data_IF_002447586187
#
_entry.id   IF_002447586187
#
_cell.length_a   1.000
_cell.length_b   1.000
_cell.length_c   1.000
_cell.angle_alpha   90.00
_cell.angle_beta   90.00
_cell.angle_gamma   90.00
#
_symmetry.space_group_name_H-M   'P 1'
#
loop_
_entity.id
_entity.type
_entity.pdbx_description
1 polymer ?
#
# COMPACT_ATOMS: atom_id res chain seq x y z
N UNK A 1 47.58 -37.92 18.68
CA UNK A 1 47.27 -36.70 18.44
C UNK A 1 45.38 -36.27 18.98
N UNK A 2 45.29 -35.91 19.68
CA UNK A 2 43.62 -35.74 20.24
C UNK A 2 42.75 -34.31 19.35
N UNK A 3 41.71 -34.64 18.68
CA UNK A 3 40.83 -33.33 18.09
C UNK A 3 39.45 -34.31 18.70
N UNK A 4 38.83 -33.51 20.53
CA UNK A 4 37.79 -33.44 20.54
C UNK A 4 37.05 -32.39 19.36
N UNK A 5 36.09 -32.94 18.49
CA UNK A 5 35.19 -32.04 18.30
C UNK A 5 33.83 -31.36 19.15
N UNK A 6 34.04 -30.79 19.89
CA UNK A 6 32.70 -29.78 21.01
C UNK A 6 32.27 -29.07 19.83
N UNK A 7 30.77 -29.85 19.67
CA UNK A 7 29.72 -29.15 18.64
C UNK A 7 28.84 -28.42 19.92
N UNK A 8 29.06 -26.92 19.75
CA UNK A 8 27.76 -26.30 20.42
C UNK A 8 26.53 -26.18 19.80
N UNK A 9 25.44 -26.68 19.96
CA UNK A 9 24.36 -26.32 19.64
C UNK A 9 23.84 -25.10 20.25
N UNK A 10 23.62 -24.06 19.77
CA UNK A 10 23.37 -23.08 20.51
C UNK A 10 21.88 -23.10 20.25
N UNK A 11 20.69 -23.32 21.19
CA UNK A 11 19.62 -23.24 21.00
C UNK A 11 18.91 -21.47 21.01
N UNK A 12 18.94 -20.64 19.96
CA UNK A 12 18.25 -19.78 20.11
C UNK A 12 16.53 -19.85 20.31
N UNK A 13 15.95 -19.32 21.45
CA UNK A 13 14.89 -19.61 21.62
C UNK A 13 14.34 -18.66 20.82
N UNK A 14 13.77 -19.00 19.80
CA UNK A 14 12.63 -18.03 18.96
C UNK A 14 11.41 -18.02 19.34
N UNK A 15 10.75 -17.38 19.88
CA UNK A 15 9.32 -16.92 20.58
C UNK A 15 9.01 -17.11 19.41
N UNK A 16 8.66 -18.27 18.84
CA UNK A 16 7.50 -19.29 18.14
C UNK A 16 6.03 -18.47 18.83
N UNK A 17 5.05 -17.68 18.15
CA UNK A 17 3.99 -17.20 18.72
C UNK A 17 3.04 -19.08 18.31
N UNK A 18 2.85 -19.48 19.70
CA UNK A 18 1.97 -21.03 19.46
C UNK A 18 0.51 -21.08 18.53
N UNK A 19 0.70 -21.36 17.25
CA UNK A 19 -0.49 -21.23 16.78
C UNK A 19 -1.01 -22.42 16.85
N UNK A 20 -2.54 -22.43 17.18
CA UNK A 20 -3.71 -23.62 17.22
C UNK A 20 -3.43 -24.41 15.95
N UNK A 21 -3.36 -25.79 16.17
CA UNK A 21 -3.50 -26.07 14.95
C UNK A 21 -4.67 -26.38 14.16
N UNK A 22 -5.05 -26.62 13.07
CA UNK A 22 -6.37 -26.50 12.12
C UNK A 22 -6.86 -28.26 12.28
N UNK A 23 -8.17 -27.86 12.78
CA UNK A 23 -9.51 -28.51 12.29
C UNK A 23 -10.12 -27.88 10.98
N UNK A 24 -10.06 -26.19 11.36
CA UNK A 24 -10.49 -25.36 10.11
C UNK A 24 -9.95 -24.12 9.70
N UNK A 25 -8.52 -24.03 10.58
CA UNK A 25 -7.98 -22.77 10.10
C UNK A 25 -6.71 -22.59 10.80
N UNK A 26 -5.78 -22.19 10.41
CA UNK A 26 -4.63 -21.70 11.15
C UNK A 26 -4.81 -20.18 11.73
N UNK A 27 -5.01 -20.20 13.09
CA UNK A 27 -5.25 -18.90 13.92
C UNK A 27 -3.96 -19.02 15.39
N UNK A 28 -3.67 -17.88 15.53
CA UNK A 28 -3.06 -17.68 16.69
C UNK A 28 -3.89 -16.93 18.03
N UNK A 29 -3.03 -17.03 18.98
CA UNK A 29 -4.11 -17.05 20.52
C UNK A 29 -3.68 -15.68 20.62
N UNK A 30 -4.39 -14.63 21.37
CA UNK A 30 -4.06 -13.29 21.54
C UNK A 30 -2.69 -13.46 22.38
N UNK A 31 -2.01 -11.68 22.54
CA UNK A 31 -0.89 -11.60 23.09
C UNK A 31 -1.36 -12.29 25.12
N UNK A 32 -0.57 -12.67 25.63
CA UNK A 32 -0.53 -13.49 27.01
C UNK A 32 -1.35 -14.86 27.02
N UNK A 33 -2.20 -15.60 25.49
CA UNK A 33 -2.79 -16.63 25.98
C UNK A 33 -1.67 -17.41 25.32
N UNK A 34 -1.76 -18.69 25.61
CA UNK A 34 -1.16 -20.19 24.47
C UNK A 34 -2.23 -20.70 24.62
N UNK A 35 -2.06 -21.81 23.03
CA UNK A 35 -2.81 -22.64 22.89
C UNK A 35 -2.48 -24.21 22.92
N UNK A 36 -3.54 -24.61 23.72
CA UNK A 36 -3.97 -25.94 24.45
C UNK A 36 -5.54 -26.80 23.89
N UNK A 37 -5.04 -28.01 23.02
CA UNK A 37 -6.26 -28.39 23.14
C UNK A 37 -6.86 -27.83 21.90
N UNK A 38 -6.73 -26.80 20.96
CA UNK A 38 -7.20 -25.95 19.92
C UNK A 38 -8.07 -24.94 20.76
N UNK A 39 -7.90 -24.63 21.89
CA UNK A 39 -8.42 -23.50 22.85
C UNK A 39 -7.20 -22.44 22.97
N UNK A 40 -7.48 -21.18 23.48
CA UNK A 40 -6.65 -20.06 24.03
C UNK A 40 -7.17 -20.06 25.12
N UNK A 41 -6.04 -20.69 26.45
CA UNK A 41 -5.55 -20.16 27.93
C UNK A 41 -4.95 -19.04 28.19
N UNK A 42 -5.90 -18.77 29.19
CA UNK A 42 -4.18 -18.10 30.19
C UNK A 42 -3.67 -18.42 31.24
N UNK A 43 -2.72 -17.93 31.81
CA UNK A 43 -2.29 -18.60 32.60
C UNK A 43 -2.79 -18.84 34.33
N UNK A 44 -4.03 -17.93 34.41
CA UNK A 44 -4.80 -18.06 35.42
C UNK A 44 -5.72 -19.35 35.19
N UNK A 45 -5.46 -19.91 34.40
CA UNK A 45 -6.66 -21.52 33.59
C UNK A 45 -7.94 -20.55 33.82
N UNK A 46 -8.07 -19.42 32.69
CA UNK A 46 -9.37 -18.81 32.32
C UNK A 46 -9.47 -18.65 30.62
N UNK A 47 -9.97 -19.50 30.01
CA UNK A 47 -10.37 -19.21 28.70
C UNK A 47 -10.44 -17.80 28.18
N UNK A 48 -9.68 -17.56 27.01
CA UNK A 48 -10.03 -16.36 26.54
C UNK A 48 -9.80 -16.35 25.00
N UNK A 49 -11.71 -16.08 24.58
CA UNK A 49 -11.74 -16.76 22.82
C UNK A 49 -11.63 -15.27 22.11
N UNK A 50 -11.53 -14.15 22.30
CA UNK A 50 -11.73 -12.93 21.76
C UNK A 50 -11.00 -11.94 21.77
N UNK A 51 -10.20 -11.80 20.85
CA UNK A 51 -9.37 -10.31 20.46
C UNK A 51 -10.57 -9.42 20.20
N UNK A 52 -9.81 -8.08 20.29
CA UNK A 52 -10.91 -6.98 20.84
C UNK A 52 -9.99 -5.84 20.85
N UNK A 53 -10.53 -4.73 21.03
CA UNK A 53 -9.93 -3.74 21.51
C UNK A 53 -8.81 -3.59 22.87
N UNK A 54 -9.07 -4.53 23.79
CA UNK A 54 -8.55 -4.83 25.24
C UNK A 54 -7.80 -5.68 24.96
N UNK A 55 -7.53 -6.55 23.71
CA UNK A 55 -6.94 -7.66 23.57
C UNK A 55 -6.30 -8.06 22.55
N UNK A 56 -4.93 -7.56 22.18
CA UNK A 56 -4.37 -7.72 20.86
C UNK A 56 -3.91 -8.84 20.35
N UNK A 57 -3.47 -9.08 18.81
CA UNK A 57 -3.09 -10.21 18.44
C UNK A 57 -1.82 -9.61 18.54
N UNK A 58 -0.63 -10.96 18.07
CA UNK A 58 0.45 -11.55 17.39
C UNK A 58 0.72 -10.74 16.63
N UNK A 59 2.08 -9.93 16.42
CA UNK A 59 2.80 -9.18 15.43
C UNK A 59 2.52 -10.11 13.91
N UNK A 60 1.87 -9.42 13.18
CA UNK A 60 1.59 -10.07 11.70
C UNK A 60 0.36 -10.89 11.69
N UNK A 61 -0.27 -10.87 12.42
CA UNK A 61 -1.67 -11.39 12.89
C UNK A 61 -2.53 -10.11 13.07
N UNK A 62 -4.09 -9.89 12.83
CA UNK A 62 -5.00 -9.01 13.42
C UNK A 62 -6.67 -9.78 13.67
N UNK A 63 -7.38 -9.22 14.36
CA UNK A 63 -8.22 -9.70 14.56
C UNK A 63 -9.30 -9.42 14.02
N UNK A 64 -10.47 -10.59 13.66
CA UNK A 64 -11.19 -11.38 12.80
C UNK A 64 -11.99 -12.10 13.89
N UNK A 65 -13.47 -11.10 13.74
CA UNK A 65 -14.49 -12.42 14.45
C UNK A 65 -13.89 -12.43 16.09
N UNK A 66 -13.12 -12.10 16.94
CA UNK A 66 -12.51 -12.45 18.04
C UNK A 66 -11.21 -13.43 17.90
N UNK A 67 -10.73 -13.75 16.96
CA UNK A 67 -9.61 -15.05 17.03
C UNK A 67 -8.22 -13.96 15.71
N UNK A 68 -6.96 -14.39 16.10
CA UNK A 68 -5.80 -13.64 15.83
C UNK A 68 -5.62 -14.71 14.15
N UNK A 69 -5.82 -13.77 13.05
CA UNK A 69 -5.17 -14.72 11.70
C UNK A 69 -3.82 -13.81 11.31
N UNK A 70 -3.05 -14.58 11.08
CA UNK A 70 -2.10 -14.31 10.40
C UNK A 70 -3.00 -12.93 9.12
N UNK A 71 -2.05 -11.62 8.20
CA UNK A 71 -3.11 -10.95 6.93
C UNK A 71 -3.17 -11.98 6.18
N UNK A 72 -2.07 -12.38 5.76
CA UNK A 72 -2.01 -13.32 4.61
C UNK A 72 -2.98 -14.31 4.30
N UNK A 73 -4.03 -15.22 5.32
CA UNK A 73 -4.86 -15.92 4.89
C UNK A 73 -6.19 -15.14 4.85
N UNK A 74 -6.64 -14.15 4.69
CA UNK A 74 -7.63 -12.86 5.31
C UNK A 74 -7.84 -12.25 3.84
N UNK A 75 -9.17 -12.69 3.43
CA UNK A 75 -9.81 -12.17 1.32
C UNK A 75 -10.08 -10.20 1.64
N UNK A 76 -9.45 -9.57 1.34
CA UNK A 76 -10.18 -8.23 1.66
C UNK A 76 -10.42 -7.90 -0.30
N UNK A 77 -11.25 -6.59 0.19
CA UNK A 77 -11.99 -5.79 -0.81
C UNK A 77 -13.03 -6.62 -1.71
N UNK A 78 -13.50 -5.88 -1.95
CA UNK A 78 -14.81 -6.45 -2.95
C UNK A 78 -15.72 -5.34 -3.69
N UNK A 79 -15.49 -4.87 -5.35
CA UNK A 79 -15.78 -3.75 -5.95
C UNK A 79 -17.06 -4.52 -6.38
N UNK A 80 -17.99 -4.43 -6.72
CA UNK A 80 -19.34 -4.96 -7.32
C UNK A 80 -20.31 -4.96 -8.17
N UNK A 81 -20.54 -4.70 -9.45
CA UNK A 81 -21.63 -4.23 -10.07
C UNK A 81 -23.30 -5.20 -9.71
N UNK A 82 -23.86 -4.01 -8.92
CA UNK A 82 -24.87 -5.00 -8.17
C UNK A 82 -26.60 -5.20 -9.23
N UNK A 83 -26.35 -3.86 -10.01
CA UNK A 83 -27.16 -3.48 -10.76
C UNK A 83 -27.02 -2.87 -11.74
N UNK A 84 -28.01 -2.68 -13.48
CA UNK A 84 -27.25 -1.68 -14.29
C UNK A 84 -27.08 -0.47 -14.07
N UNK A 85 -25.23 -0.16 -13.91
CA UNK A 85 -25.27 1.18 -13.90
C UNK A 85 -24.79 1.59 -11.75
N UNK A 86 -25.00 0.57 -11.41
CA UNK A 86 -24.81 0.42 -10.15
C UNK A 86 -23.83 -0.27 -9.72
N UNK A 87 -22.62 0.22 -8.63
CA UNK A 87 -21.80 -0.26 -8.19
C UNK A 87 -21.77 -0.26 -6.98
N UNK A 88 -21.24 -1.74 -5.97
CA UNK A 88 -21.26 -1.21 -4.55
C UNK A 88 -19.71 -1.74 -4.44
N UNK A 89 -19.11 -0.33 -3.50
CA UNK A 89 -17.82 -0.95 -3.21
C UNK A 89 -17.39 -1.06 -1.57
N UNK A 90 -16.93 -2.25 -1.49
CA UNK A 90 -16.72 -3.13 -0.06
C UNK A 90 -15.52 -2.74 0.57
N UNK A 91 -15.05 -2.35 1.18
CA UNK A 91 -13.47 -1.70 1.60
C UNK A 91 -13.45 -3.02 2.86
N UNK A 92 -12.73 -3.62 2.90
CA UNK A 92 -12.31 -4.54 4.29
C UNK A 92 -11.07 -3.66 4.96
N UNK A 93 -11.73 -3.85 6.36
CA UNK A 93 -10.49 -3.44 7.10
C UNK A 93 -9.40 -4.60 7.44
N UNK A 94 -8.44 -4.56 7.28
CA UNK A 94 -7.26 -5.59 7.67
C UNK A 94 -6.03 -5.74 8.95
N UNK A 95 -6.96 -4.56 9.68
CA UNK A 95 -6.36 -4.10 10.93
C UNK A 95 -4.86 -3.21 10.76
N UNK A 96 -4.82 -2.44 11.89
CA UNK A 96 -4.40 -1.17 12.29
C UNK A 96 -2.30 -1.68 10.97
N UNK A 97 -1.93 -2.28 10.96
CA UNK A 97 -1.30 -2.36 9.69
C UNK A 97 -0.80 -3.14 8.93
N UNK A 98 -2.29 -3.44 8.59
CA UNK A 98 -2.72 -4.47 7.12
C UNK A 98 -3.09 -3.56 6.24
N UNK A 99 -3.02 -3.65 5.03
CA UNK A 99 -3.32 -3.23 3.42
C UNK A 99 -3.87 -4.43 2.72
N UNK A 100 -4.92 -3.46 1.93
CA UNK A 100 -5.48 -4.91 1.03
C UNK A 100 -4.93 -4.38 -0.41
N UNK A 101 -4.27 -6.15 -0.85
CA UNK A 101 -3.27 -6.00 -2.01
C UNK A 101 -3.50 -6.79 -2.99
N UNK A 102 -4.57 -6.54 -4.21
CA UNK A 102 -4.92 -7.69 -4.98
C UNK A 102 -5.99 -8.61 -4.53
N UNK A 103 -6.79 -8.24 -3.40
CA UNK A 103 -7.87 -9.13 -2.74
C UNK A 103 -7.25 -10.02 -1.84
N UNK A 104 -6.23 -9.57 -0.94
CA UNK A 104 -5.57 -10.34 -0.21
C UNK A 104 -5.27 -9.25 0.72
N UNK A 105 -5.14 -9.37 2.42
CA UNK A 105 -4.89 -8.41 3.63
C UNK A 105 -2.75 -9.00 3.42
N UNK A 106 -2.28 -7.64 3.29
CA UNK A 106 -0.87 -7.98 3.77
C UNK A 106 -0.42 -7.11 4.51
N UNK A 107 0.59 -7.46 5.65
CA UNK A 107 1.40 -7.05 6.79
C UNK A 107 1.91 -5.69 6.15
N UNK A 108 2.29 -4.70 6.90
CA UNK A 108 3.19 -3.87 6.22
C UNK A 108 3.43 -3.85 7.37
N UNK A 109 4.85 -4.06 7.70
CA UNK A 109 6.03 -3.81 8.52
C UNK A 109 6.33 -1.93 9.23
N UNK A 110 5.84 -1.06 7.76
CA UNK A 110 6.91 -0.24 7.76
C UNK A 110 5.22 0.97 8.53
N UNK A 111 4.34 0.25 8.73
CA UNK A 111 3.24 1.25 9.25
C UNK A 111 3.77 1.41 10.87
N UNK A 112 3.63 3.17 11.14
CA UNK A 112 4.45 3.61 12.24
C UNK A 112 5.50 3.74 12.39
N UNK A 113 6.19 3.58 11.63
CA UNK A 113 7.86 3.03 11.60
C UNK A 113 8.32 5.08 11.13
N UNK A 114 9.06 5.37 12.22
CA UNK A 114 9.75 6.51 11.74
C UNK A 114 10.92 6.58 11.84
N UNK A 115 11.52 6.59 10.70
CA UNK A 115 13.16 6.42 10.37
C UNK A 115 14.11 8.02 10.08
N UNK A 116 15.08 7.92 10.29
CA UNK A 116 15.44 9.15 10.11
C UNK A 116 15.73 10.29 9.18
N UNK A 117 16.32 11.18 9.04
CA UNK A 117 16.73 11.99 7.74
C UNK A 117 17.82 11.32 6.81
N UNK A 118 17.29 10.87 5.31
CA UNK A 118 17.73 10.43 4.91
C UNK A 118 17.69 8.49 5.08
N UNK A 119 16.91 8.35 5.42
CA UNK A 119 16.90 6.83 6.05
C UNK A 119 15.56 7.00 5.38
N UNK A 120 14.98 5.15 4.94
CA UNK A 120 13.88 4.71 4.59
C UNK A 120 13.25 3.47 5.12
N UNK A 121 12.42 3.34 5.47
CA UNK A 121 11.78 2.19 6.35
C UNK A 121 11.59 1.08 5.13
N UNK A 122 12.40 -0.38 4.96
CA UNK A 122 12.51 -1.25 4.54
C UNK A 122 12.29 -2.69 5.38
N UNK A 123 10.67 -2.96 4.97
CA UNK A 123 10.64 -4.95 6.12
C UNK A 123 10.45 -4.95 7.11
N UNK A 124 10.38 -3.34 7.63
CA UNK A 124 10.11 -2.64 9.31
C UNK A 124 11.36 -2.27 9.66
N UNK A 125 12.35 -1.78 8.87
CA UNK A 125 13.95 -1.87 9.65
C UNK A 125 13.90 -0.24 8.77
N UNK A 126 14.79 0.56 9.43
CA UNK A 126 15.19 2.21 8.64
C UNK A 126 16.91 1.44 8.24
N UNK A 127 16.17 1.95 6.63
CA UNK A 127 17.90 2.12 5.94
C UNK A 127 18.01 2.87 5.18
N UNK A 128 19.52 3.37 5.39
CA UNK A 128 20.11 4.43 4.86
C UNK A 128 19.92 4.64 3.49
N UNK A 129 19.25 5.56 2.93
CA UNK A 129 19.27 5.92 1.04
C UNK A 129 19.84 6.31 0.62
N UNK A 130 20.00 8.14 1.68
CA UNK A 130 21.00 8.79 1.39
C UNK A 130 22.17 8.82 0.89
N UNK A 131 23.42 9.00 -0.49
CA UNK A 131 23.92 8.26 -0.45
C UNK A 131 24.41 7.61 -1.52
N UNK A 132 23.32 6.49 -1.51
CA UNK A 132 23.07 5.42 -1.95
C UNK A 132 23.18 5.46 -3.81
N UNK A 133 23.59 5.17 -4.40
CA UNK A 133 23.78 4.64 -5.70
C UNK A 133 22.25 4.81 -6.73
N UNK A 134 21.78 5.86 -7.74
CA UNK A 134 20.71 6.21 -7.98
C UNK A 134 20.64 6.45 -9.66
N UNK A 135 19.85 6.46 -10.81
CA UNK A 135 20.13 6.59 -12.01
C UNK A 135 19.02 7.53 -12.19
N UNK A 136 18.01 7.44 -11.16
CA UNK A 136 17.03 9.12 -11.20
C UNK A 136 16.40 9.12 -10.30
N UNK A 137 15.95 10.06 -10.09
CA UNK A 137 14.59 10.52 -8.78
C UNK A 137 14.27 9.93 -7.81
N UNK A 138 13.54 8.64 -9.18
CA UNK A 138 12.63 7.75 -8.53
C UNK A 138 13.14 6.44 -7.60
N UNK A 139 14.52 6.87 -8.04
CA UNK A 139 15.41 5.72 -7.36
C UNK A 139 15.64 6.21 -5.40
N UNK A 140 15.11 7.00 -5.02
CA UNK A 140 15.67 7.85 -3.82
C UNK A 140 14.27 7.98 -3.62
N UNK A 141 13.26 7.66 -3.41
CA UNK A 141 12.15 7.77 -2.52
C UNK A 141 11.55 8.95 -2.69
N UNK A 142 10.29 9.41 -1.83
CA UNK A 142 9.48 10.84 -1.94
C UNK A 142 10.46 11.85 -1.38
N UNK A 143 11.58 11.67 -0.45
CA UNK A 143 12.05 12.92 0.47
C UNK A 143 13.91 13.13 0.11
N UNK A 144 13.94 12.38 -0.87
CA UNK A 144 15.75 12.60 -1.69
C UNK A 144 15.24 12.60 -2.65
N UNK A 145 16.44 13.18 -3.80
CA UNK A 145 16.27 13.42 -5.09
C UNK A 145 17.86 12.76 -5.72
N UNK A 146 17.97 12.40 -6.73
CA UNK A 146 19.35 11.84 -7.81
C UNK A 146 19.58 12.97 -8.00
N UNK A 147 21.05 12.89 -7.40
CA UNK A 147 21.96 14.04 -8.03
C UNK A 147 23.36 13.45 -8.21
N UNK A 148 23.79 13.68 -9.05
CA UNK A 148 25.57 13.03 -9.35
C UNK A 148 25.52 11.79 -9.16
N UNK A 149 24.35 11.27 -9.52
CA UNK A 149 24.16 9.59 -9.41
C UNK A 149 24.04 9.22 -8.22
N UNK A 150 23.63 10.37 -6.66
CA UNK A 150 24.04 10.10 -5.53
C UNK A 150 22.51 10.06 -4.91
N UNK A 151 21.75 9.64 -4.08
CA UNK A 151 20.84 9.90 -3.43
C UNK A 151 20.73 10.89 -2.46
N UNK A 152 19.97 12.21 -2.13
CA UNK A 152 20.36 13.40 -1.62
C UNK A 152 19.15 13.89 -0.68
N UNK A 153 19.64 14.22 0.48
CA UNK A 153 18.07 14.48 1.14
C UNK A 153 17.30 15.95 0.46
N UNK A 154 15.69 15.86 -0.29
CA UNK A 154 15.58 17.31 -0.74
C UNK A 154 15.63 18.20 0.09
N UNK A 155 16.10 19.66 -0.53
CA UNK A 155 16.04 20.91 0.11
C UNK A 155 14.78 20.94 0.78
N UNK A 156 14.16 21.71 1.80
CA UNK A 156 12.85 21.96 2.06
C UNK A 156 12.42 23.18 1.72
N UNK A 157 11.35 23.26 0.69
CA UNK A 157 11.10 24.36 -0.02
C UNK A 157 11.34 25.24 1.31
N UNK A 158 11.68 26.39 1.17
CA UNK A 158 11.21 27.25 2.16
C UNK A 158 10.25 27.82 2.52
N UNK A 159 9.26 27.37 3.66
CA UNK A 159 8.15 27.56 4.17
C UNK A 159 8.00 28.87 4.48
N UNK A 160 7.01 29.58 3.56
CA UNK A 160 6.94 30.97 4.13
C UNK A 160 5.07 31.20 3.67
N UNK A 161 4.26 32.13 4.71
CA UNK A 161 3.04 32.51 4.44
C UNK A 161 3.49 33.92 4.00
N UNK A 162 3.15 34.28 3.00
CA UNK A 162 3.49 35.21 1.88
C UNK A 162 2.28 35.84 1.69
N UNK A 163 2.44 37.44 1.51
CA UNK A 163 0.97 38.09 1.32
C UNK A 163 1.27 37.89 -0.26
N UNK A 164 -0.11 37.73 -0.80
CA UNK A 164 -0.40 38.01 -2.04
C UNK A 164 0.39 38.76 -2.99
N UNK A 165 1.66 39.56 -2.79
CA UNK A 165 2.37 40.63 -3.24
C UNK A 165 3.80 39.84 -3.35
N UNK A 166 3.91 38.86 -2.47
CA UNK A 166 5.65 38.42 -1.76
C UNK A 166 5.95 37.40 -2.68
N UNK A 167 7.30 36.96 -2.91
CA UNK A 167 7.83 35.69 -2.94
C UNK A 167 8.79 35.22 -1.85
N UNK A 168 8.44 33.98 -1.84
CA UNK A 168 9.00 33.40 -0.57
C UNK A 168 10.80 33.08 -1.06
N UNK A 169 11.60 33.43 -0.71
CA UNK A 169 13.05 33.37 -0.70
C UNK A 169 13.75 33.20 0.47
N UNK A 170 14.68 31.64 0.36
CA UNK A 170 15.42 31.35 1.92
C UNK A 170 14.38 31.78 3.01
N UNK A 171 13.08 31.70 2.64
CA UNK A 171 12.03 31.40 4.41
C UNK A 171 11.39 32.80 4.37
N UNK A 172 12.08 33.82 4.08
CA UNK A 172 11.73 35.58 3.76
C UNK A 172 10.85 35.75 3.11
N UNK A 173 9.77 36.36 3.02
CA UNK A 173 8.83 36.76 2.19
C UNK A 173 9.24 38.69 1.47
N UNK A 174 9.62 38.40 0.12
CA UNK A 174 10.10 39.75 -0.74
C UNK A 174 9.28 40.75 -0.96
N UNK A 175 8.98 41.60 -1.28
CA UNK A 175 7.59 42.31 -2.24
C UNK A 175 8.25 41.82 -3.88
N UNK A 176 6.94 41.56 -4.19
CA UNK A 176 7.40 41.24 -5.86
C UNK A 176 5.98 41.50 -6.77
N UNK A 177 5.81 43.08 -6.30
CA UNK A 177 4.63 43.98 -6.89
C UNK A 177 4.71 43.79 -8.45
N UNK A 178 6.08 43.48 -9.13
CA UNK A 178 6.08 43.82 -10.27
C UNK A 178 5.47 42.52 -10.96
N UNK A 179 5.98 41.42 -10.02
CA UNK A 179 4.94 39.70 -10.73
C UNK A 179 3.83 39.36 -10.15
N UNK A 180 3.34 40.31 -9.32
CA UNK A 180 2.31 39.55 -8.36
C UNK A 180 1.05 39.30 -9.57
N UNK A 181 0.55 40.39 -10.58
CA UNK A 181 -0.63 40.00 -11.13
C UNK A 181 -0.26 39.35 -12.44
N UNK A 182 1.04 38.98 -12.74
CA UNK A 182 1.18 38.37 -14.12
C UNK A 182 1.52 36.72 -14.09
N UNK A 183 0.81 36.37 -14.76
CA UNK A 183 0.89 35.32 -15.78
C UNK A 183 1.60 34.64 -16.54
N UNK A 184 2.80 34.10 -16.20
CA UNK A 184 3.75 33.77 -17.30
C UNK A 184 2.98 32.18 -17.40
N UNK A 185 3.35 31.68 -18.92
CA UNK A 185 2.63 30.41 -19.40
C UNK A 185 4.03 29.73 -19.01
N UNK A 186 3.41 28.52 -19.19
CA UNK A 186 4.15 27.40 -18.70
C UNK A 186 5.47 27.14 -19.77
N UNK A 187 6.68 27.13 -18.75
CA UNK A 187 7.80 27.08 -19.10
C UNK A 187 8.61 28.14 -19.10
N UNK A 188 7.78 29.23 -18.46
CA UNK A 188 8.32 30.78 -18.24
C UNK A 188 8.14 30.69 -16.91
N UNK A 189 8.37 31.73 -16.02
CA UNK A 189 8.48 32.56 -14.36
C UNK A 189 8.76 34.17 -14.92
N UNK A 190 8.18 34.81 -13.59
CA UNK A 190 8.15 36.08 -13.68
C UNK A 190 9.96 36.76 -13.45
N UNK A 191 10.18 37.29 -13.95
CA UNK A 191 11.21 38.48 -13.14
C UNK A 191 11.15 39.56 -13.86
N UNK A 192 11.56 40.48 -12.63
CA UNK A 192 11.07 42.17 -12.67
C UNK A 192 10.45 42.73 -13.77
N UNK A 193 9.00 42.74 -13.41
CA UNK A 193 8.02 42.40 -14.18
C UNK A 193 7.62 42.24 -15.77
N UNK A 194 8.78 41.37 -15.80
CA UNK A 194 8.52 40.43 -16.97
C UNK A 194 8.82 39.17 -17.54
N UNK A 195 7.98 38.11 -18.08
CA UNK A 195 8.32 36.85 -17.67
C UNK A 195 9.44 36.41 -18.91
N UNK A 196 9.93 35.43 -18.56
CA UNK A 196 11.14 34.85 -18.88
C UNK A 196 11.38 33.84 -18.97
N UNK A 197 12.18 32.96 -20.38
CA UNK A 197 11.57 31.63 -20.41
C UNK A 197 12.59 30.70 -19.43
N UNK A 198 12.18 29.70 -19.26
CA UNK A 198 13.40 29.09 -18.28
C UNK A 198 13.85 27.66 -19.21
N UNK A 199 12.84 27.36 -19.97
CA UNK A 199 13.32 26.26 -21.27
C UNK A 199 14.93 26.77 -22.10
N UNK A 200 15.83 25.84 -21.44
CA UNK A 200 16.94 26.21 -22.06
C UNK A 200 17.88 26.59 -21.02
N UNK A 201 17.62 26.95 -19.80
CA UNK A 201 18.82 27.25 -18.77
C UNK A 201 19.46 26.10 -18.15
N UNK A 202 20.71 26.61 -18.07
CA UNK A 202 21.50 25.69 -17.06
C UNK A 202 20.81 25.27 -16.27
N UNK A 203 20.70 24.19 -15.10
CA UNK A 203 20.63 23.37 -14.19
C UNK A 203 21.38 22.57 -13.38
N UNK A 204 22.79 22.65 -13.96
CA UNK A 204 23.55 21.66 -13.46
C UNK A 204 24.00 21.97 -11.86
N UNK A 205 24.09 23.09 -11.56
CA UNK A 205 23.90 23.45 -10.27
C UNK A 205 22.75 24.34 -9.71
N UNK A 206 21.55 24.38 -9.98
CA UNK A 206 20.58 24.95 -9.61
C UNK A 206 18.85 24.19 -9.92
N UNK A 207 18.10 25.00 -9.65
CA UNK A 207 16.67 24.13 -9.83
C UNK A 207 15.66 24.95 -10.76
N UNK A 208 15.35 24.02 -11.78
CA UNK A 208 14.46 24.82 -13.01
C UNK A 208 13.41 25.54 -12.28
N UNK A 209 12.67 26.72 -13.09
CA UNK A 209 11.77 27.40 -12.43
C UNK A 209 10.49 27.39 -13.39
N UNK A 210 9.31 27.85 -12.97
CA UNK A 210 8.52 28.08 -14.38
C UNK A 210 7.00 26.44 -14.33
N UNK A 211 7.40 25.40 -13.81
CA UNK A 211 7.30 24.33 -13.90
C UNK A 211 8.04 23.43 -15.15
N UNK A 212 9.27 23.53 -15.47
CA UNK A 212 10.00 23.03 -15.87
C UNK A 212 10.89 22.38 -14.79
N UNK A 213 11.42 20.94 -15.28
CA UNK A 213 12.47 19.73 -14.97
C UNK A 213 13.86 19.87 -15.58
N UNK A 214 15.09 19.28 -14.95
CA UNK A 214 16.67 19.53 -15.16
C UNK A 214 16.35 18.40 -15.57
N UNK A 215 16.63 18.42 -17.43
CA UNK A 215 17.01 16.92 -18.03
C UNK A 215 18.24 17.75 -18.72
N UNK A 216 19.23 16.53 -18.94
CA UNK A 216 20.93 16.62 -19.41
C UNK A 216 21.32 17.62 -19.00
N UNK A 217 21.29 18.10 -18.00
CA UNK A 217 21.80 19.58 -17.27
C UNK A 217 21.14 20.86 -18.16
N UNK A 218 19.77 20.79 -18.73
CA UNK A 218 18.75 21.53 -18.83
C UNK A 218 17.83 21.56 -18.68
N UNK A 219 17.07 23.08 -18.33
CA UNK A 219 15.41 22.97 -18.14
C UNK A 219 14.92 23.08 -19.21
N UNK A 220 13.64 21.90 -19.32
CA UNK A 220 13.07 21.46 -20.15
C UNK A 220 11.64 20.93 -19.55
N UNK A 221 10.69 21.69 -20.34
CA UNK A 221 9.35 21.29 -20.11
C UNK A 221 9.17 20.11 -19.54
N UNK A 222 8.40 19.56 -18.23
CA UNK A 222 8.23 17.85 -18.31
C UNK A 222 7.64 17.59 -19.27
N UNK A 223 8.11 16.32 -19.45
CA UNK A 223 7.57 15.70 -20.71
C UNK A 223 6.75 14.76 -20.32
N UNK A 224 6.11 14.55 -18.97
CA UNK A 224 5.55 13.67 -18.31
C UNK A 224 4.21 13.51 -18.44
N UNK A 225 3.71 14.69 -17.83
CA UNK A 225 2.20 14.67 -17.60
C UNK A 225 0.82 14.34 -19.28
N UNK A 226 0.65 13.16 -18.58
CA UNK A 226 -0.44 12.57 -19.63
C UNK A 226 0.45 11.57 -20.60
N UNK A 227 1.55 11.25 -20.31
CA UNK A 227 2.61 10.74 -21.19
C UNK A 227 2.88 9.19 -20.90
N UNK A 228 3.44 9.60 -19.32
CA UNK A 228 3.84 7.90 -19.01
C UNK A 228 2.98 6.90 -18.87
N UNK A 229 3.33 5.89 -19.48
CA UNK A 229 2.42 4.32 -19.39
C UNK A 229 1.68 3.99 -18.80
N UNK A 230 0.88 3.44 -18.37
CA UNK A 230 -0.26 3.69 -17.23
C UNK A 230 0.19 2.99 -15.81
N UNK A 231 1.26 2.17 -16.06
CA UNK A 231 2.05 1.71 -15.25
C UNK A 231 2.96 2.28 -14.53
N UNK A 232 3.34 3.42 -14.88
CA UNK A 232 4.51 4.13 -14.35
C UNK A 232 4.15 5.60 -14.33
N UNK A 233 5.20 6.20 -13.49
CA UNK A 233 4.99 7.54 -12.42
C UNK A 233 5.91 8.23 -12.93
N UNK A 234 5.22 9.35 -13.24
CA UNK A 234 6.52 10.63 -14.02
C UNK A 234 7.03 10.84 -12.10
N UNK A 235 8.15 11.63 -12.51
CA UNK A 235 8.75 12.05 -11.45
C UNK A 235 9.80 12.90 -12.40
N UNK A 236 9.83 14.42 -12.26
CA UNK A 236 10.49 15.13 -12.51
C UNK A 236 11.38 14.56 -14.10
N UNK A 237 10.27 14.72 -15.18
CA UNK A 237 10.29 14.55 -16.49
C UNK A 237 10.99 12.71 -16.40
N UNK A 238 11.11 11.85 -15.53
CA UNK A 238 11.03 10.56 -15.92
C UNK A 238 10.08 9.91 -16.11
N UNK A 239 9.67 8.82 -16.49
CA UNK A 239 8.87 8.10 -16.45
C UNK A 239 9.26 6.68 -15.76
N UNK A 240 8.44 6.09 -14.98
CA UNK A 240 9.87 5.14 -13.94
C UNK A 240 8.33 4.18 -13.70
N UNK A 241 8.76 2.68 -14.11
CA UNK A 241 7.85 1.29 -12.91
C UNK A 241 7.83 2.00 -12.03
N UNK A 242 6.43 1.90 -11.22
CA UNK A 242 6.01 2.28 -9.82
C UNK A 242 6.60 0.91 -9.06
N UNK A 243 6.29 -0.25 -9.68
CA UNK A 243 6.64 -1.60 -8.86
C UNK A 243 8.09 -1.61 -8.59
N UNK A 244 8.11 -1.85 -6.82
CA UNK A 244 9.57 -1.88 -5.73
C UNK A 244 9.88 -0.47 -5.96
N UNK A 245 9.13 0.96 -6.04
CA UNK A 245 9.97 1.68 -5.88
C UNK A 245 9.90 2.25 -4.51
N UNK A 246 10.89 3.29 -4.21
CA UNK A 246 10.79 3.42 -2.44
C UNK A 246 9.26 4.10 -1.81
N UNK A 247 8.81 3.77 -1.10
CA UNK A 247 7.62 5.15 -0.38
C UNK A 247 7.62 5.09 1.01
N UNK A 248 6.89 6.18 1.36
CA UNK A 248 6.19 6.28 3.06
C UNK A 248 5.29 5.96 3.68
N UNK A 249 4.23 6.92 2.13
CA UNK A 249 3.11 6.44 3.00
C UNK A 249 1.83 6.06 1.82
N UNK A 250 2.35 6.53 0.77
CA UNK A 250 1.41 6.37 -0.53
C UNK A 250 2.18 6.27 -1.85
N UNK A 251 1.42 5.40 -2.68
CA UNK A 251 2.01 5.79 -3.70
C UNK A 251 0.87 6.35 -4.74
N UNK A 252 1.36 6.35 -6.25
CA UNK A 252 0.19 7.04 -7.17
C UNK A 252 0.06 5.62 -7.44
N UNK A 253 -1.85 5.76 -7.71
CA UNK A 253 -2.41 4.99 -7.90
C UNK A 253 -2.41 4.10 -9.31
N UNK A 254 -2.09 3.04 -9.88
CA UNK A 254 -2.68 1.66 -8.70
C UNK A 254 -2.20 0.97 -7.45
N UNK A 255 -1.03 1.50 -6.99
CA UNK A 255 0.08 1.08 -6.29
C UNK A 255 -0.16 1.60 -5.02
N UNK A 256 -0.14 0.69 -4.00
CA UNK A 256 0.04 0.76 -2.36
C UNK A 256 1.14 0.60 -1.99
N UNK A 257 1.84 1.19 -1.31
CA UNK A 257 2.77 0.98 0.09
C UNK A 257 2.75 0.26 0.91
N UNK A 258 3.67 -0.87 0.80
CA UNK A 258 3.99 -2.01 1.46
C UNK A 258 5.14 -2.22 1.83
N UNK A 259 5.40 -1.95 3.29
CA UNK A 259 6.93 -2.84 3.44
C UNK A 259 7.70 -1.34 2.80
N UNK A 260 7.53 -0.21 2.71
CA UNK A 260 8.19 0.92 1.98
C UNK A 260 8.64 0.80 0.74
N UNK A 261 8.12 -0.18 0.42
CA UNK A 261 7.88 -0.25 -1.36
C UNK A 261 6.62 -0.25 -2.24
N UNK A 262 6.88 0.31 -3.24
CA UNK A 262 4.88 0.35 -3.83
C UNK A 262 4.75 -0.92 -4.66
N UNK A 263 3.83 -1.65 -4.45
CA UNK A 263 3.09 -2.70 -4.49
C UNK A 263 2.22 -2.89 -5.81
N UNK A 264 1.55 -3.01 -6.88
CA UNK A 264 0.70 -3.00 -7.74
C UNK A 264 -0.72 -3.58 -7.20
N UNK A 265 -1.32 -3.21 -7.20
CA UNK A 265 -2.97 -3.57 -6.58
C UNK A 265 -3.87 -3.15 -7.25
N UNK A 266 -3.68 -4.00 -8.34
CA UNK A 266 -4.51 -4.46 -9.40
C UNK A 266 -6.30 -4.73 -9.29
N UNK A 267 -6.42 -4.72 -8.07
CA UNK A 267 -8.15 -5.00 -7.12
C UNK A 267 -8.30 -3.62 -7.57
N UNK A 268 -7.44 -2.67 -6.97
CA UNK A 268 -8.13 -1.20 -6.30
C UNK A 268 -9.35 -0.51 -7.46
N UNK A 269 -9.09 -0.89 -8.49
CA UNK A 269 -10.36 -0.08 -9.42
C UNK A 269 -11.50 -1.05 -9.91
N UNK A 270 -10.92 -2.50 -9.65
CA UNK A 270 -11.59 -3.46 -10.64
C UNK A 270 -12.83 -3.79 -10.24
N UNK A 271 -13.62 -3.68 -10.97
CA UNK A 271 -15.66 -4.17 -10.30
C UNK A 271 -15.42 -5.17 -10.99
N UNK A 272 -15.99 -6.11 -10.21
CA UNK A 272 -16.68 -7.79 -10.89
C UNK A 272 -18.27 -7.81 -10.29
N UNK A 273 -18.56 -8.56 -11.34
CA UNK A 273 -20.18 -9.61 -11.05
C UNK A 273 -20.33 -9.87 -9.47
N UNK A 274 -22.18 -10.22 -9.40
CA UNK A 274 -22.11 -11.11 -8.13
C UNK A 274 -21.66 -12.30 -8.25
N UNK A 275 -21.46 -12.48 -7.28
CA UNK A 275 -20.90 -14.11 -7.04
C UNK A 275 -19.51 -13.96 -7.50
N UNK A 276 -18.54 -12.66 -7.44
CA UNK A 276 -17.25 -12.89 -7.93
C UNK A 276 -16.65 -11.94 -7.17
N UNK A 277 -15.16 -12.05 -6.51
CA UNK A 277 -14.68 -11.38 -5.99
C UNK A 277 -13.09 -11.33 -6.84
N UNK A 278 -12.32 -9.96 -6.61
CA UNK A 278 -10.86 -9.81 -7.73
C UNK A 278 -10.09 -10.13 -6.62
N UNK A 279 -9.47 -11.74 -7.32
CA UNK A 279 -8.12 -11.75 -6.78
C UNK A 279 -6.86 -11.77 -7.64
N UNK A 280 -5.86 -11.69 -6.96
CA UNK A 280 -4.46 -11.18 -8.03
C UNK A 280 -4.45 -10.53 -9.61
N UNK A 281 -5.24 -9.88 -9.15
CA UNK A 281 -5.86 -8.13 -10.54
C UNK A 281 -6.98 -9.30 -11.57
N UNK A 282 -7.75 -10.30 -11.14
CA UNK A 282 -8.58 -11.02 -12.21
C UNK A 282 -10.02 -11.53 -11.21
N UNK A 283 -11.24 -10.91 -12.18
CA UNK A 283 -12.46 -11.47 -11.05
C UNK A 283 -12.06 -12.47 -11.60
N UNK A 284 -12.75 -13.27 -10.18
CA UNK A 284 -12.95 -14.40 -9.80
C UNK A 284 -14.20 -15.20 -8.97
N UNK A 285 -14.62 -16.06 -9.72
CA UNK A 285 -15.86 -17.08 -9.44
C UNK A 285 -15.85 -17.40 -7.93
N UNK A 286 -16.26 -17.01 -6.78
CA UNK A 286 -16.39 -16.88 -5.48
C UNK A 286 -17.66 -18.02 -5.23
N UNK A 287 -18.83 -17.30 -5.28
CA UNK A 287 -19.90 -18.24 -5.33
C UNK A 287 -19.75 -19.62 -5.13
N UNK A 288 -20.52 -20.40 -4.63
CA UNK A 288 -20.49 -21.84 -4.46
C UNK A 288 -18.93 -22.85 -4.92
N UNK A 289 -17.83 -21.84 -4.22
CA UNK A 289 -16.46 -22.53 -3.73
C UNK A 289 -16.82 -23.19 -2.16
N UNK A 290 -15.89 -24.22 -2.38
CA UNK A 290 -15.89 -24.96 -1.18
C UNK A 290 -15.82 -23.70 -0.17
N UNK A 291 -16.12 -23.97 0.93
CA UNK A 291 -15.94 -22.98 2.48
C UNK A 291 -15.50 -23.87 3.54
N UNK A 292 -15.08 -23.15 5.11
CA UNK A 292 -15.31 -23.64 5.58
C UNK A 292 -15.43 -22.48 6.83
N UNK A 293 -14.98 -21.77 6.09
CA UNK A 293 -15.04 -19.61 7.25
C UNK A 293 -14.90 -19.08 6.24
N UNK A 294 -16.14 -17.99 6.28
CA UNK A 294 -15.89 -16.93 4.99
C UNK A 294 -15.16 -16.01 5.08
N UNK A 295 -14.78 -15.46 6.01
CA UNK A 295 -13.46 -14.52 5.54
C UNK A 295 -12.36 -14.45 5.01
N UNK A 296 -11.75 -16.13 5.42
CA UNK A 296 -10.80 -16.49 5.04
C UNK A 296 -11.23 -17.13 3.43
N UNK A 297 -12.17 -18.06 2.88
CA UNK A 297 -12.35 -18.66 1.87
C UNK A 297 -13.06 -18.03 1.13
N UNK A 298 -13.98 -17.21 1.04
CA UNK A 298 -15.10 -16.74 0.74
C UNK A 298 -14.53 -14.86 0.10
N UNK A 299 -14.52 -14.30 1.39
CA UNK A 299 -14.00 -12.60 1.53
C UNK A 299 -15.46 -11.82 2.03
N UNK A 300 -15.41 -10.71 1.64
CA UNK A 300 -16.30 -10.02 2.33
C UNK A 300 -17.86 -9.82 1.57
N UNK A 301 -19.04 -9.79 2.13
CA UNK A 301 -20.64 -9.76 1.82
C UNK A 301 -20.69 -11.55 1.04
N UNK A 302 -19.84 -12.64 1.27
CA UNK A 302 -20.19 -14.00 1.25
C UNK A 302 -20.43 -14.32 3.02
N UNK A 303 -20.97 -15.83 2.64
CA UNK A 303 -21.22 -16.53 3.92
C UNK A 303 -20.84 -17.75 3.20
N UNK A 304 -20.46 -18.65 4.67
CA UNK A 304 -20.41 -19.92 4.52
C UNK A 304 -21.04 -20.69 4.90
N UNK A 305 -22.28 -21.43 3.93
CA UNK A 305 -23.63 -22.19 4.09
C UNK A 305 -23.55 -23.52 3.56
N UNK A 306 -23.55 -24.36 4.22
CA UNK A 306 -23.61 -26.30 3.84
C UNK A 306 -21.74 -25.58 3.00
N UNK A 307 -21.34 -25.61 3.56
CA UNK A 307 -19.51 -25.41 3.21
C UNK A 307 -19.45 -25.13 1.78
N UNK A 308 -20.49 -23.95 1.35
CA UNK A 308 -20.06 -23.51 0.23
C UNK A 308 -20.60 -22.07 0.19
N UNK A 309 -19.70 -21.10 -0.49
CA UNK A 309 -19.45 -19.57 -0.32
C UNK A 309 -21.11 -18.96 -1.01
N UNK A 310 -21.91 -18.33 -0.36
CA UNK A 310 -23.36 -17.75 -0.89
C UNK A 310 -23.09 -16.19 -0.88
N UNK A 311 -23.23 -15.57 -1.80
CA UNK A 311 -22.95 -14.29 -2.50
C UNK A 311 -24.38 -13.59 -1.46
N UNK A 312 -24.03 -12.53 -0.09
CA UNK A 312 -24.79 -12.07 0.15
C UNK A 312 -25.50 -10.72 -0.69
N UNK A 313 -25.50 -10.35 -1.56
CA UNK A 313 -25.67 -9.48 -2.53
C UNK A 313 -26.42 -10.05 -3.83
N UNK A 314 -26.38 -11.04 -4.09
CA UNK A 314 -27.48 -11.85 -4.77
C UNK A 314 -28.69 -11.62 -4.53
N UNK A 315 -29.62 -11.15 -5.21
CA UNK A 315 -31.07 -10.81 -4.65
C UNK A 315 -31.83 -12.77 -4.50
N UNK A 316 -32.33 -12.92 -3.10
CA UNK A 316 -32.64 -14.58 -2.74
C UNK A 316 -34.04 -14.82 -4.35
N UNK A 317 -34.60 -13.54 -5.38
CA UNK A 317 -35.20 -14.41 -6.06
C UNK A 317 -34.77 -15.42 -7.09
N UNK A 318 -33.31 -15.19 -7.51
CA UNK A 318 -33.16 -16.34 -8.73
C UNK A 318 -32.44 -17.68 -8.52
N UNK A 319 -32.51 -18.28 -6.81
CA UNK A 319 -32.57 -19.42 -6.83
C UNK A 319 -33.68 -20.38 -6.86
N UNK A 320 -34.40 -20.57 -7.63
CA UNK A 320 -35.42 -22.09 -8.22
C UNK A 320 -34.86 -22.75 -8.65
N UNK A 321 -34.64 -24.05 -8.26
CA UNK A 321 -33.95 -25.09 -8.86
C UNK A 321 -34.94 -25.73 -10.38
N UNK A 322 -34.18 -25.35 -11.36
CA UNK A 322 -34.86 -25.60 -12.79
C UNK A 322 -34.97 -27.03 -12.03
N UNK A 323 -35.87 -27.32 -12.48
CA UNK A 323 -36.70 -29.02 -12.13
C UNK A 323 -37.28 -29.28 -13.24
N UNK A 324 -36.20 -29.83 -13.78
CA UNK A 324 -36.91 -30.23 -15.98
C UNK A 324 -37.88 -31.25 -15.01
N UNK A 325 -38.90 -30.84 -15.08
CA UNK A 325 -39.51 -32.04 -15.29
C UNK A 325 -40.20 -32.56 -16.44
N UNK A 326 -38.93 -33.33 -17.18
CA UNK A 326 -39.41 -34.50 -18.71
C UNK A 326 -40.34 -35.20 -18.13
N UNK A 327 -41.43 -35.18 -18.38
CA UNK A 327 -42.19 -36.28 -19.31
C UNK A 327 -43.43 -35.65 -19.30
N UNK A 328 -43.62 -35.17 -20.20
CA UNK A 328 -45.10 -36.65 -21.20
C UNK A 328 -44.78 -36.79 -22.90
N UNK A 329 -44.70 -37.94 -22.70
CA UNK A 329 -45.59 -38.90 -23.90
C UNK A 329 -44.97 -40.20 -23.99
#
# INVERSE_FOLDING_TARGET
MRILALTLLFFTASTIAERCPPVFGEFECPNGFTCNENQCVRQDGRQSLTCGFEIECPDGTFCVEGKCYPHSTIKCNRHVLTAEGQARSIVTDCGKKGKCLNGQCVYDRCHDVMCREGEICRDGECTKLVDTFCLSHVDCGPDMDCFSNHCRIRPSPPICSCQPHEICHHGQCYPNAECTSMYCGKGSYCVNGKCVNAIGVDCTNDICRGGTVCINSVCVMDPCPGRCPPDQSCRLGECRIMEGTPCVTECAGPFTCVDGRCRRNDCAKRVCQLGEACEGGQCNRVAGRFCTWAPRDCGEAFDCKENQCVDLLTPVTSALPQQDNRLPN
#
